data_IF_815170609489
#
_entry.id   IF_815170609489
#
_cell.length_a   1.000
_cell.length_b   1.000
_cell.length_c   1.000
_cell.angle_alpha   90.00
_cell.angle_beta   90.00
_cell.angle_gamma   90.00
#
_symmetry.space_group_name_H-M   'P 1'
#
loop_
_entity.id
_entity.type
_entity.pdbx_description
1 polymer ?
#
# COMPACT_ATOMS: atom_id res chain seq x y z
N UNK A 1 17.04 1.58 -9.11
CA UNK A 1 17.29 2.83 -9.74
C UNK A 1 15.79 3.55 -10.83
N UNK A 2 15.03 4.21 -9.70
CA UNK A 2 14.01 4.61 -10.30
C UNK A 2 13.86 5.26 -11.12
N UNK A 3 14.99 6.36 -11.77
CA UNK A 3 15.36 7.19 -11.97
C UNK A 3 15.15 9.02 -11.33
N UNK A 4 14.35 8.39 -9.93
CA UNK A 4 14.19 9.70 -9.24
C UNK A 4 15.24 9.60 -8.49
N UNK A 5 15.46 11.09 -7.60
CA UNK A 5 16.35 11.36 -6.79
C UNK A 5 16.70 10.38 -5.77
N UNK A 6 16.00 10.13 -4.90
CA UNK A 6 15.82 9.45 -3.93
C UNK A 6 16.74 8.05 -3.93
N UNK A 7 16.46 7.60 -5.08
CA UNK A 7 17.05 6.03 -5.40
C UNK A 7 18.42 6.13 -6.01
N UNK A 8 18.87 7.37 -6.79
CA UNK A 8 20.38 7.87 -7.20
C UNK A 8 20.78 8.02 -5.84
N UNK A 9 20.62 8.70 -4.67
CA UNK A 9 20.98 9.60 -3.98
C UNK A 9 21.54 8.12 -2.55
N UNK A 10 20.70 6.79 -3.01
CA UNK A 10 20.58 5.80 -2.27
C UNK A 10 21.69 5.06 -2.69
N UNK A 11 22.02 5.10 -4.01
CA UNK A 11 23.25 3.83 -4.94
C UNK A 11 23.99 4.86 -4.61
N UNK A 12 24.25 6.36 -4.71
CA UNK A 12 25.69 7.40 -4.05
C UNK A 12 25.98 6.79 -2.20
N UNK A 13 25.18 6.86 -1.98
CA UNK A 13 25.31 6.32 0.06
C UNK A 13 25.88 5.32 -0.24
N UNK A 14 25.34 4.02 -0.83
CA UNK A 14 25.77 2.83 -0.87
C UNK A 14 26.95 2.81 -1.35
N UNK A 15 27.55 3.46 -2.29
CA UNK A 15 29.31 3.56 -2.85
C UNK A 15 30.19 4.13 -2.20
N UNK A 16 29.80 5.04 -1.57
CA UNK A 16 30.19 5.68 -0.32
C UNK A 16 30.79 4.71 0.68
N UNK A 17 29.44 4.11 0.98
CA UNK A 17 29.77 3.17 2.09
C UNK A 17 30.85 1.80 1.92
N UNK A 18 31.27 2.13 1.09
CA UNK A 18 32.50 0.83 0.56
C UNK A 18 31.61 -0.59 -0.24
N UNK A 19 30.29 -0.41 -0.42
CA UNK A 19 29.60 -1.33 -0.93
C UNK A 19 30.09 -1.82 -2.85
N UNK A 20 30.45 -2.89 -2.91
CA UNK A 20 30.27 -3.38 -4.66
C UNK A 20 28.71 -2.95 -4.85
N UNK A 21 28.21 -2.26 -5.28
CA UNK A 21 26.79 -1.73 -6.19
C UNK A 21 26.66 -1.50 -7.61
N UNK A 22 25.52 -2.20 -8.06
CA UNK A 22 25.06 -2.43 -8.85
C UNK A 22 23.66 -2.22 -9.60
N UNK A 23 23.59 -0.93 -10.74
CA UNK A 23 22.40 0.04 -10.48
C UNK A 23 21.50 -0.98 -11.41
N UNK A 24 20.23 -1.17 -10.93
CA UNK A 24 19.02 -1.89 -11.77
C UNK A 24 18.11 -0.56 -11.56
N UNK A 25 17.48 -0.49 -13.12
CA UNK A 25 15.95 -0.38 -13.41
C UNK A 25 15.24 -1.24 -13.99
N UNK A 26 13.79 -0.90 -13.54
CA UNK A 26 12.46 -2.25 -13.55
C UNK A 26 11.61 -1.83 -14.43
N UNK A 27 11.69 -1.82 -15.57
CA UNK A 27 10.98 -2.28 -16.83
C UNK A 27 10.09 -2.92 -16.57
N UNK A 28 8.72 -1.84 -15.88
CA UNK A 28 7.70 -2.81 -15.16
C UNK A 28 5.91 -2.46 -16.35
N UNK A 29 6.26 -1.68 -17.92
CA UNK A 29 5.42 -1.69 -18.51
C UNK A 29 6.02 -1.72 -19.75
N UNK A 30 4.98 -2.70 -20.68
CA UNK A 30 5.38 -2.91 -21.71
C UNK A 30 4.32 -1.84 -23.27
N UNK A 31 3.63 -1.18 -22.35
CA UNK A 31 2.40 -0.86 -23.42
C UNK A 31 3.06 0.16 -24.82
N UNK A 32 3.22 0.09 -25.89
CA UNK A 32 3.64 0.61 -26.75
C UNK A 32 2.31 2.39 -26.87
N UNK A 33 2.67 3.02 -27.59
CA UNK A 33 2.02 4.32 -27.37
C UNK A 33 2.17 5.28 -26.65
N UNK A 34 2.17 5.10 -25.56
CA UNK A 34 2.10 6.18 -24.35
C UNK A 34 3.67 6.90 -24.70
N UNK A 35 3.52 7.95 -25.23
CA UNK A 35 4.76 8.71 -24.81
C UNK A 35 4.29 9.34 -23.94
N UNK A 36 4.55 9.16 -22.85
CA UNK A 36 4.39 9.76 -20.85
C UNK A 36 4.80 10.89 -21.52
N UNK A 37 4.20 11.77 -21.87
CA UNK A 37 4.70 13.59 -21.37
C UNK A 37 4.12 13.41 -19.96
N UNK A 38 5.25 13.39 -18.76
CA UNK A 38 5.25 13.93 -17.39
C UNK A 38 5.85 13.15 -16.20
N UNK A 39 6.26 13.67 -15.35
CA UNK A 39 7.04 12.76 -13.87
C UNK A 39 5.75 12.34 -13.36
N UNK A 40 5.14 11.99 -14.14
CA UNK A 40 3.63 10.62 -13.09
C UNK A 40 4.24 9.11 -13.79
N UNK A 41 5.15 8.58 -12.61
CA UNK A 41 5.62 6.99 -12.45
C UNK A 41 6.36 6.77 -13.08
N UNK A 42 7.73 5.54 -12.05
CA UNK A 42 8.82 5.32 -12.05
C UNK A 42 8.65 4.18 -13.12
N UNK A 43 9.42 4.04 -14.48
CA UNK A 43 9.29 3.13 -15.27
C UNK A 43 9.23 3.63 -16.95
N UNK A 44 9.28 4.78 -17.02
CA UNK A 44 9.28 5.41 -18.21
C UNK A 44 10.56 5.02 -19.15
N UNK A 45 11.10 5.13 -20.52
CA UNK A 45 12.41 5.38 -20.99
C UNK A 45 12.73 5.95 -20.50
N UNK A 46 12.14 7.68 -20.02
CA UNK A 46 13.29 8.61 -19.65
C UNK A 46 13.50 8.58 -18.49
N UNK A 47 12.99 8.11 -17.56
CA UNK A 47 13.52 7.41 -15.89
C UNK A 47 14.63 6.45 -16.29
N UNK A 48 14.56 5.60 -17.06
CA UNK A 48 16.19 4.84 -17.23
C UNK A 48 16.93 5.24 -17.42
N UNK A 49 16.68 6.49 -18.92
CA UNK A 49 18.10 7.10 -19.32
C UNK A 49 18.67 8.30 -18.20
N UNK A 50 17.53 8.40 -16.71
CA UNK A 50 17.73 9.41 -15.72
C UNK A 50 18.74 8.64 -14.89
N UNK A 51 18.25 7.07 -14.58
CA UNK A 51 18.77 6.46 -13.89
C UNK A 51 20.63 5.87 -14.17
N UNK A 52 20.35 5.67 -15.45
CA UNK A 52 21.56 5.40 -16.49
C UNK A 52 22.96 6.69 -16.44
N UNK A 53 22.43 7.89 -16.51
CA UNK A 53 23.35 9.04 -16.35
C UNK A 53 23.83 8.99 -14.76
N UNK A 54 23.00 8.24 -13.85
CA UNK A 54 23.24 8.71 -12.35
C UNK A 54 24.49 7.57 -12.22
N UNK A 55 23.83 6.31 -12.29
CA UNK A 55 24.58 5.20 -12.60
C UNK A 55 26.52 5.58 -13.06
N UNK A 56 26.50 6.35 -14.35
CA UNK A 56 27.63 6.34 -14.63
C UNK A 56 28.37 7.21 -14.47
N UNK A 57 27.55 8.62 -13.36
CA UNK A 57 28.35 9.45 -12.51
C UNK A 57 28.64 8.56 -11.59
N UNK A 58 27.61 7.77 -10.96
CA UNK A 58 28.90 6.79 -9.30
C UNK A 58 30.17 5.86 -9.69
N UNK A 59 30.10 5.30 -11.21
CA UNK A 59 30.96 4.88 -11.77
C UNK A 59 30.36 3.37 -11.65
N UNK A 60 29.10 2.87 -11.58
CA UNK A 60 28.46 1.47 -11.40
C UNK A 60 27.99 1.24 -12.83
N UNK A 61 27.99 -0.14 -12.46
CA UNK A 61 27.27 -0.81 -13.81
C UNK A 61 25.89 -0.83 -13.77
N UNK A 62 25.33 -0.87 -14.58
CA UNK A 62 23.22 -0.19 -14.58
C UNK A 62 23.16 -1.44 -15.45
N UNK A 63 22.39 -2.01 -15.03
CA UNK A 63 21.22 -2.67 -15.97
C UNK A 63 19.52 -2.33 -15.90
N UNK A 64 18.93 -2.75 -17.09
CA UNK A 64 17.54 -2.69 -17.05
C UNK A 64 17.20 -4.15 -17.11
N UNK A 65 16.08 -4.76 -16.13
CA UNK A 65 15.41 -5.70 -15.99
C UNK A 65 13.62 -5.66 -16.54
N UNK A 66 13.53 -6.31 -17.31
CA UNK A 66 11.88 -6.59 -17.86
C UNK A 66 11.42 -7.20 -16.82
N UNK A 67 10.43 -6.87 -16.02
CA UNK A 67 9.59 -7.51 -15.23
C UNK A 67 8.25 -7.18 -15.44
N UNK A 68 7.90 -6.55 -16.55
CA UNK A 68 6.30 -6.33 -17.21
C UNK A 68 5.41 -7.14 -16.84
N UNK A 69 5.45 -8.69 -17.13
CA UNK A 69 5.03 -9.84 -17.21
C UNK A 69 4.58 -10.26 -16.09
N UNK A 70 5.32 -9.97 -14.83
CA UNK A 70 5.19 -10.20 -13.73
C UNK A 70 4.10 -9.13 -13.03
N UNK A 71 4.59 -7.53 -13.61
CA UNK A 71 3.95 -6.40 -12.98
C UNK A 71 2.32 -6.39 -13.49
N UNK A 72 2.47 -6.86 -14.36
CA UNK A 72 0.51 -6.70 -15.36
C UNK A 72 0.02 -8.15 -14.15
N UNK A 73 0.31 -9.40 -14.17
CA UNK A 73 0.23 -10.50 -13.57
C UNK A 73 -0.18 -10.20 -12.23
N UNK A 74 0.66 -9.94 -11.16
CA UNK A 74 0.67 -10.32 -9.75
C UNK A 74 0.48 -8.27 -9.45
N UNK A 75 0.26 -7.33 -9.97
CA UNK A 75 0.03 -5.72 -9.74
C UNK A 75 -1.57 -5.82 -10.74
N UNK A 76 -1.10 -5.72 -11.68
CA UNK A 76 -2.15 -5.07 -12.59
C UNK A 76 -3.71 -6.12 -12.63
N UNK A 77 -3.70 -7.20 -12.68
CA UNK A 77 -4.69 -8.11 -12.99
C UNK A 77 -4.90 -8.29 -11.49
N UNK A 78 -4.37 -8.65 -10.46
CA UNK A 78 -4.90 -8.36 -9.07
C UNK A 78 -5.31 -7.52 -8.57
N UNK A 79 -5.30 -5.98 -8.88
CA UNK A 79 -5.95 -5.20 -8.81
C UNK A 79 -7.40 -4.63 -9.73
N UNK A 80 -7.23 -5.13 -11.18
CA UNK A 80 -8.47 -5.42 -11.91
C UNK A 80 -9.34 -6.36 -10.90
N UNK A 81 -9.14 -7.66 -10.79
CA UNK A 81 -9.92 -8.56 -10.01
C UNK A 81 -10.14 -8.11 -8.34
N UNK A 82 -9.82 -7.60 -7.34
CA UNK A 82 -9.78 -7.17 -6.82
C UNK A 82 -11.32 -5.99 -6.59
N UNK A 83 -11.21 -4.88 -7.69
CA UNK A 83 -12.32 -3.68 -7.53
C UNK A 83 -13.40 -4.82 -8.53
N UNK A 84 -13.25 -5.86 -9.37
CA UNK A 84 -14.18 -6.64 -9.71
C UNK A 84 -14.97 -7.09 -8.39
N UNK A 85 -14.24 -7.70 -7.41
CA UNK A 85 -14.95 -8.24 -6.21
C UNK A 85 -15.13 -6.98 -5.11
N UNK A 86 -15.16 -5.73 -5.28
CA UNK A 86 -15.82 -4.71 -4.48
C UNK A 86 -14.46 -4.16 -3.44
N UNK A 87 -13.30 -4.95 -3.97
CA UNK A 87 -12.64 -4.26 -2.67
C UNK A 87 -11.91 -3.19 -3.51
N UNK A 88 -11.27 -2.15 -2.32
CA UNK A 88 -10.25 -1.20 -2.71
C UNK A 88 -8.69 -1.55 -2.35
N UNK A 89 -8.32 -2.52 -3.04
CA UNK A 89 -6.74 -2.80 -3.15
C UNK A 89 -5.75 -1.62 -3.16
N UNK A 90 -4.41 -1.91 -2.22
CA UNK A 90 -3.48 -0.98 -2.57
C UNK A 90 -2.09 -1.63 -3.78
N UNK A 91 -1.88 -0.80 -4.71
CA UNK A 91 -1.72 -1.78 -5.31
C UNK A 91 0.71 -1.16 -5.33
N UNK A 92 0.58 -0.18 -4.75
CA UNK A 92 1.90 -0.30 -4.28
C UNK A 92 2.24 -1.05 -2.86
N UNK A 93 1.54 -1.55 -2.35
CA UNK A 93 1.71 -2.50 -0.97
C UNK A 93 2.05 -4.00 -2.25
N UNK A 94 1.19 -4.21 -3.18
CA UNK A 94 1.72 -5.43 -3.67
C UNK A 94 2.68 -5.51 -4.64
N UNK A 95 3.14 -4.49 -5.59
CA UNK A 95 4.55 -4.05 -5.86
C UNK A 95 5.67 -3.89 -5.10
N UNK A 96 5.85 -3.94 -4.14
CA UNK A 96 6.65 -4.13 -3.06
C UNK A 96 7.05 -5.72 -2.54
N UNK A 97 5.76 -6.35 -2.77
CA UNK A 97 5.32 -7.69 -2.05
C UNK A 97 6.26 -8.72 -3.30
N UNK A 98 5.61 -8.10 -4.45
CA UNK A 98 5.53 -9.26 -5.75
C UNK A 98 6.89 -8.83 -6.57
N UNK A 99 6.55 -7.77 -6.87
CA UNK A 99 8.17 -7.22 -7.67
C UNK A 99 9.04 -7.16 -7.07
N UNK A 100 9.47 -5.80 -6.10
CA UNK A 100 10.68 -4.87 -5.59
C UNK A 100 11.11 -6.13 -4.70
N UNK A 101 10.78 -6.99 -3.78
CA UNK A 101 11.00 -7.45 -2.75
C UNK A 101 11.27 -9.39 -3.08
N UNK A 102 10.13 -9.59 -4.04
CA UNK A 102 10.12 -11.30 -4.10
C UNK A 102 10.54 -10.88 -5.60
N UNK A 103 10.06 -10.49 -7.07
CA UNK A 103 11.06 -11.04 -8.00
C UNK A 103 12.41 -10.31 -8.13
N UNK A 104 12.75 -9.26 -7.90
CA UNK A 104 14.01 -8.38 -7.84
C UNK A 104 14.96 -8.88 -6.75
N UNK A 105 14.95 -9.37 -5.56
CA UNK A 105 15.34 -9.95 -4.24
C UNK A 105 15.69 -11.39 -4.60
N UNK A 106 15.40 -11.97 -5.03
CA UNK A 106 14.67 -13.22 -5.43
C UNK A 106 16.01 -13.42 -6.48
N UNK A 107 16.02 -12.58 -7.28
CA UNK A 107 16.70 -12.82 -8.90
C UNK A 107 17.87 -12.01 -8.71
N UNK A 108 18.55 -11.12 -7.45
CA UNK A 108 19.69 -10.35 -6.93
C UNK A 108 20.47 -11.76 -6.23
N UNK A 109 19.80 -11.66 -4.98
CA UNK A 109 20.28 -13.36 -4.19
C UNK A 109 20.80 -14.75 -5.29
N UNK A 110 19.89 -14.59 -6.45
CA UNK A 110 20.26 -15.93 -7.27
C UNK A 110 21.36 -15.45 -8.17
N UNK A 111 21.68 -13.88 -8.32
CA UNK A 111 22.74 -13.44 -9.09
C UNK A 111 24.37 -13.33 -7.84
N UNK A 112 23.84 -13.72 -6.67
CA UNK A 112 25.22 -13.70 -6.07
C UNK A 112 25.23 -12.37 -4.96
N UNK A 113 24.44 -11.42 -4.93
CA UNK A 113 24.65 -10.04 -4.72
C UNK A 113 23.82 -10.40 -3.03
N UNK A 114 24.49 -9.76 -1.92
CA UNK A 114 24.18 -9.65 -0.39
C UNK A 114 23.02 -9.41 -0.20
N UNK A 115 22.55 -7.84 -1.09
CA UNK A 115 21.40 -7.37 -0.31
C UNK A 115 21.13 -6.50 -1.41
N UNK A 116 19.15 -5.80 -1.54
CA UNK A 116 18.81 -5.16 -2.12
C UNK A 116 18.75 -3.26 -1.12
N UNK A 117 19.61 -2.65 -2.01
CA UNK A 117 19.46 -1.06 -1.42
C UNK A 117 17.92 -0.45 -2.53
N UNK A 118 17.70 0.08 -1.81
CA UNK A 118 16.49 1.27 -2.09
C UNK A 118 16.35 2.72 -1.69
N UNK A 119 15.26 3.50 -2.55
CA UNK A 119 15.51 5.07 -1.87
C UNK A 119 14.13 4.98 -0.93
N UNK A 120 13.45 3.77 -0.66
CA UNK A 120 12.57 3.99 0.56
C UNK A 120 13.33 4.78 1.80
N UNK A 121 12.42 5.55 2.10
CA UNK A 121 12.41 6.06 3.82
C UNK A 121 11.87 5.20 4.62
N UNK A 122 12.80 3.90 5.10
CA UNK A 122 12.75 3.55 6.63
C UNK A 122 14.15 2.99 6.81
N UNK A 123 13.72 2.63 8.23
CA UNK A 123 15.15 2.30 8.91
C UNK A 123 15.20 0.75 9.10
N UNK A 124 16.47 0.34 8.95
CA UNK A 124 16.54 -1.24 9.40
C UNK A 124 17.65 -1.03 10.93
N UNK A 125 16.90 -1.97 11.40
CA UNK A 125 17.63 -2.13 12.97
C UNK A 125 17.93 -3.41 13.20
N UNK A 126 19.18 -3.33 13.71
CA UNK A 126 19.46 -4.99 14.48
C UNK A 126 18.85 -5.42 15.96
N UNK A 127 17.98 -6.34 15.55
CA UNK A 127 17.05 -6.76 17.35
C UNK A 127 17.78 -7.84 17.68
N UNK A 128 16.88 -8.37 18.95
CA UNK A 128 17.35 -9.00 19.81
C UNK A 128 17.23 -10.59 18.72
N UNK A 129 15.88 -10.56 18.05
CA UNK A 129 15.65 -11.99 17.21
C UNK A 129 15.68 -11.57 15.35
N UNK A 130 16.84 -10.80 15.60
CA UNK A 130 16.77 -10.56 14.08
C UNK A 130 16.46 -8.94 13.89
N UNK A 131 16.48 -8.73 12.05
CA UNK A 131 16.22 -7.08 11.77
C UNK A 131 14.98 -7.42 11.51
N UNK A 132 15.16 -5.77 12.07
CA UNK A 132 13.64 -5.59 12.39
C UNK A 132 12.97 -3.84 11.68
N UNK A 133 12.08 -3.64 11.34
CA UNK A 133 11.68 -2.62 10.36
C UNK A 133 11.40 -1.75 11.04
N UNK A 134 12.01 0.04 10.72
CA UNK A 134 11.13 0.73 11.71
C UNK A 134 11.02 2.12 11.07
N UNK A 135 10.20 3.12 11.47
CA UNK A 135 9.96 4.35 10.68
C UNK A 135 11.19 5.08 10.52
N UNK A 136 10.96 5.67 9.31
CA UNK A 136 12.25 6.49 8.94
C UNK A 136 11.92 7.72 9.75
N UNK A 137 13.53 8.54 10.30
CA UNK A 137 13.57 9.54 11.23
C UNK A 137 12.57 10.83 10.64
N UNK A 138 12.02 10.91 9.39
CA UNK A 138 10.74 11.91 9.62
C UNK A 138 9.18 11.97 9.14
N UNK A 139 8.54 11.67 9.56
CA UNK A 139 7.21 11.13 9.44
C UNK A 139 6.60 11.34 8.15
N UNK A 140 7.07 12.65 7.56
CA UNK A 140 5.98 12.89 6.16
C UNK A 140 6.52 12.53 5.18
N UNK A 141 7.83 11.52 5.52
CA UNK A 141 8.10 11.14 4.17
C UNK A 141 8.33 9.05 4.88
N UNK A 142 7.93 8.78 5.94
CA UNK A 142 8.11 7.47 6.39
C UNK A 142 7.30 6.48 4.95
N UNK A 143 8.01 5.65 4.89
CA UNK A 143 7.34 4.94 3.79
C UNK A 143 7.39 3.44 4.37
N UNK A 144 7.53 2.85 5.81
CA UNK A 144 7.49 2.01 6.51
C UNK A 144 6.21 1.01 5.80
N UNK A 145 5.00 2.14 6.12
CA UNK A 145 3.69 1.48 5.77
C UNK A 145 4.02 0.52 4.59
N UNK A 146 4.42 1.51 3.53
CA UNK A 146 4.37 0.22 2.20
C UNK A 146 5.33 -0.82 2.17
N UNK A 147 6.77 -0.95 3.39
CA UNK A 147 7.22 -1.96 3.25
C UNK A 147 6.70 -3.07 4.59
N UNK A 148 5.62 -3.13 5.00
CA UNK A 148 5.33 -3.38 6.29
C UNK A 148 4.71 -5.32 5.79
N UNK A 149 4.77 -5.33 4.29
CA UNK A 149 4.70 -6.26 3.69
C UNK A 149 5.51 -7.20 3.74
N UNK A 150 7.29 -6.97 3.79
CA UNK A 150 8.72 -7.29 4.22
C UNK A 150 8.16 -8.57 5.48
N UNK A 151 8.55 -9.99 4.60
CA UNK A 151 9.09 -10.53 5.32
C UNK A 151 10.44 -10.78 6.16
N UNK A 152 10.39 -11.49 7.39
CA UNK A 152 12.07 -11.69 7.88
C UNK A 152 12.70 -12.16 6.76
N UNK A 153 12.93 -13.07 6.39
CA UNK A 153 14.05 -13.41 5.15
C UNK A 153 14.37 -11.99 3.81
N UNK A 154 13.40 -11.43 3.91
CA UNK A 154 13.21 -10.39 2.56
C UNK A 154 14.26 -8.94 3.51
N UNK A 155 13.52 -8.54 5.17
CA UNK A 155 14.34 -7.97 5.91
C UNK A 155 16.11 -7.95 6.21
N UNK A 156 16.39 -9.54 5.99
CA UNK A 156 17.97 -9.38 5.88
C UNK A 156 18.56 -9.24 4.75
N UNK A 157 18.45 -8.95 3.68
CA UNK A 157 18.48 -8.64 2.41
C UNK A 157 18.13 -7.10 1.94
N UNK A 158 17.59 -6.09 3.10
CA UNK A 158 17.38 -5.40 2.65
C UNK A 158 18.44 -3.99 3.04
N UNK A 159 18.58 -2.99 1.94
CA UNK A 159 19.48 -1.73 2.69
C UNK A 159 18.55 -0.48 2.30
N UNK A 160 18.09 0.38 3.38
CA UNK A 160 17.58 1.35 3.14
C UNK A 160 18.66 2.73 3.67
N UNK A 161 19.53 3.67 2.69
CA UNK A 161 20.26 3.94 3.05
C UNK A 161 19.59 5.73 3.10
N UNK A 162 18.00 5.67 3.71
CA UNK A 162 17.77 7.31 3.51
C UNK A 162 16.61 7.05 4.74
N UNK A 163 16.75 6.15 5.45
CA UNK A 163 16.27 5.84 6.95
C UNK A 163 15.96 7.41 7.69
N UNK A 164 17.30 7.38 8.03
CA UNK A 164 17.78 8.68 9.18
C UNK A 164 17.70 9.99 8.42
N UNK A 165 17.58 10.08 6.72
CA UNK A 165 17.49 11.61 6.68
C UNK A 165 15.97 12.25 6.97
N UNK A 166 16.55 13.80 7.45
CA UNK A 166 15.67 14.42 8.30
C UNK A 166 14.28 14.92 7.29
N UNK A 167 14.66 15.38 6.05
CA UNK A 167 13.87 15.85 5.09
C UNK A 167 14.41 15.93 3.58
N UNK A 168 13.64 15.70 2.78
CA UNK A 168 13.79 15.68 1.29
C UNK A 168 14.87 16.81 0.58
N UNK A 169 14.40 17.69 1.17
CA UNK A 169 15.28 19.27 0.60
C UNK A 169 16.90 18.43 1.07
N UNK A 170 17.43 18.35 1.97
CA UNK A 170 18.40 17.32 2.15
C UNK A 170 19.22 16.10 1.25
N UNK A 171 18.39 15.48 0.67
CA UNK A 171 18.19 14.43 -0.17
C UNK A 171 18.05 14.94 -1.99
N UNK A 172 17.85 16.52 -2.04
CA UNK A 172 17.58 17.16 -3.18
C UNK A 172 19.37 17.99 -3.19
N UNK A 173 19.73 18.95 -2.05
CA UNK A 173 21.19 19.11 -1.55
C UNK A 173 21.81 18.07 -1.84
N UNK A 174 22.16 17.06 -1.32
CA UNK A 174 23.10 16.09 -1.91
C UNK A 174 23.08 15.27 -3.37
N UNK A 175 21.89 15.20 -4.19
CA UNK A 175 21.88 15.10 -5.21
C UNK A 175 22.77 16.08 -6.16
N UNK A 176 22.54 17.63 -5.56
CA UNK A 176 23.01 18.71 -6.37
C UNK A 176 24.24 18.51 -5.91
N UNK A 177 24.89 18.54 -5.14
CA UNK A 177 26.58 18.43 -4.86
C UNK A 177 26.91 17.48 -5.54
N UNK A 178 26.70 16.51 -5.65
CA UNK A 178 27.10 15.26 -6.40
C UNK A 178 27.08 15.38 -8.01
N UNK A 179 26.79 16.28 -8.26
CA UNK A 179 25.82 16.75 -9.79
C UNK A 179 24.68 15.67 -10.32
N UNK A 180 24.31 14.87 -9.28
CA UNK A 180 23.05 14.20 -10.18
C UNK A 180 21.71 14.98 -10.70
N UNK A 181 21.42 15.08 -11.72
CA UNK A 181 20.73 15.89 -12.45
C UNK A 181 19.09 15.71 -11.90
N UNK A 182 18.54 14.74 -11.50
CA UNK A 182 17.81 14.20 -11.48
C UNK A 182 16.90 14.96 -9.75
N UNK A 183 18.06 15.88 -9.10
CA UNK A 183 17.83 16.78 -8.02
C UNK A 183 16.44 17.78 -7.99
N UNK A 184 15.94 17.88 -9.20
CA UNK A 184 14.87 18.78 -9.04
C UNK A 184 13.52 17.89 -9.97
N UNK A 185 13.40 16.68 -9.97
CA UNK A 185 12.27 16.37 -10.45
C UNK A 185 11.26 16.22 -8.96
N UNK A 186 9.97 16.17 -9.50
CA UNK A 186 9.10 16.47 -8.75
C UNK A 186 8.85 14.76 -8.26
N UNK A 187 8.07 14.34 -7.47
CA UNK A 187 7.78 13.20 -6.76
C UNK A 187 7.08 12.17 -7.50
N UNK A 188 7.73 10.78 -8.14
CA UNK A 188 6.35 10.46 -8.70
C UNK A 188 4.88 10.06 -7.25
N UNK A 189 3.85 10.65 -7.20
CA UNK A 189 2.51 10.53 -6.65
C UNK A 189 1.82 9.83 -7.53
N UNK A 190 0.44 9.19 -6.76
CA UNK A 190 -0.35 8.66 -7.04
C UNK A 190 0.25 7.15 -8.08
N UNK A 191 -0.64 6.04 -8.26
CA UNK A 191 -0.74 4.61 -9.33
C UNK A 191 0.60 4.85 -10.28
N UNK A 192 1.24 3.87 -10.26
CA UNK A 192 2.22 4.16 -11.56
C UNK A 192 1.64 4.05 -12.62
N UNK A 193 0.94 2.98 -13.21
CA UNK A 193 0.19 2.17 -13.95
C UNK A 193 -1.28 3.31 -14.79
N UNK A 194 -1.34 4.31 -13.99
CA UNK A 194 -2.45 5.02 -14.10
C UNK A 194 -1.81 6.18 -14.78
N UNK A 195 -1.67 6.84 -15.92
CA UNK A 195 -0.74 8.29 -15.93
C UNK A 195 -1.69 9.58 -15.26
N UNK A 196 -2.76 9.50 -15.54
CA UNK A 196 -3.56 10.55 -14.95
C UNK A 196 -4.00 11.27 -14.00
N UNK A 197 -4.08 9.53 -13.19
CA UNK A 197 -4.32 9.69 -11.99
C UNK A 197 -6.24 9.92 -11.59
N UNK A 198 -6.59 9.14 -13.12
CA UNK A 198 -8.04 8.82 -12.85
C UNK A 198 -8.35 7.42 -12.72
N UNK A 199 -8.39 7.12 -11.47
CA UNK A 199 -8.63 5.41 -11.29
C UNK A 199 -9.77 4.94 -11.84
N UNK A 200 -10.84 5.12 -12.05
CA UNK A 200 -12.14 5.29 -12.28
C UNK A 200 -12.76 5.10 -14.15
N UNK A 201 -11.89 5.96 -14.46
CA UNK A 201 -11.68 6.43 -15.86
C UNK A 201 -10.90 4.80 -16.20
N UNK A 202 -9.90 4.78 -15.75
CA UNK A 202 -8.96 3.46 -16.18
C UNK A 202 -9.56 1.98 -15.86
N UNK A 203 -10.26 1.86 -14.89
CA UNK A 203 -10.96 0.56 -14.39
C UNK A 203 -12.14 0.88 -15.57
N UNK A 204 -12.82 1.58 -15.87
CA UNK A 204 -13.96 1.60 -16.58
C UNK A 204 -13.55 0.99 -18.02
N UNK A 205 -12.32 0.98 -18.62
CA UNK A 205 -11.75 0.28 -19.40
C UNK A 205 -11.37 -1.33 -19.24
N UNK A 206 -11.38 -1.85 -18.20
CA UNK A 206 -11.10 -3.16 -17.82
C UNK A 206 -12.13 -3.90 -17.09
N UNK A 207 -13.07 -3.02 -16.58
CA UNK A 207 -14.15 -3.70 -15.91
C UNK A 207 -15.20 -3.69 -16.25
N UNK A 208 -16.23 -4.72 -16.98
CA UNK A 208 -18.09 -3.90 -17.17
C UNK A 208 -18.58 -3.35 -16.63
N UNK A 209 -19.14 -1.72 -17.65
CA UNK A 209 -19.94 -1.00 -16.92
C UNK A 209 -21.47 -1.51 -16.93
N UNK A 210 -21.67 -2.49 -15.46
CA UNK A 210 -23.22 -2.60 -15.84
C UNK A 210 -23.64 -1.27 -14.96
N UNK A 211 -25.24 -0.96 -15.24
CA UNK A 211 -25.73 -0.19 -14.54
C UNK A 211 -26.48 -0.57 -13.33
N UNK A 212 -26.36 -0.36 -12.21
CA UNK A 212 -26.94 -0.70 -10.95
C UNK A 212 -27.62 0.17 -9.54
N UNK A 213 -28.07 -0.59 -8.80
CA UNK A 213 -28.88 0.64 -7.82
C UNK A 213 -28.03 0.54 -6.68
N UNK A 214 -28.30 2.45 -6.53
CA UNK A 214 -27.57 3.06 -4.78
C UNK A 214 -29.11 3.16 -4.15
N UNK A 215 -28.91 1.98 -2.88
CA UNK A 215 -29.58 1.54 -2.01
C UNK A 215 -29.08 2.17 -0.34
N UNK A 216 -30.43 2.70 0.25
CA UNK A 216 -30.20 3.23 1.44
C UNK A 216 -29.86 1.84 2.73
N UNK A 217 -30.05 2.04 3.61
CA UNK A 217 -29.59 1.34 5.12
C UNK A 217 -31.21 0.46 5.73
N UNK A 218 -32.22 1.06 4.64
CA UNK A 218 -33.45 0.30 4.67
C UNK A 218 -33.53 -0.81 3.36
N UNK A 219 -32.71 -0.64 2.60
CA UNK A 219 -33.06 -1.45 1.24
C UNK A 219 -33.67 -0.65 0.23
N UNK A 220 -34.20 0.36 0.55
CA UNK A 220 -35.16 1.00 -0.73
C UNK A 220 -34.04 1.88 -1.58
N UNK A 221 -34.43 1.89 -2.87
CA UNK A 221 -33.47 2.06 -4.06
C UNK A 221 -33.93 3.61 -3.71
N UNK A 222 -32.51 4.46 -3.37
CA UNK A 222 -32.74 5.71 -3.88
C UNK A 222 -31.82 6.45 -5.09
N UNK A 223 -31.59 5.54 -5.78
CA UNK A 223 -30.75 5.68 -7.10
C UNK A 223 -30.32 4.84 -7.98
N UNK A 224 -29.36 4.95 -9.04
CA UNK A 224 -28.62 4.30 -9.77
C UNK A 224 -27.04 4.36 -9.89
N UNK A 225 -26.48 3.89 -10.41
CA UNK A 225 -25.16 3.81 -11.14
C UNK A 225 -24.56 3.35 -11.76
N UNK A 226 -23.31 3.40 -12.76
CA UNK A 226 -22.98 3.11 -14.12
C UNK A 226 -21.98 2.10 -13.72
N UNK A 227 -21.97 1.42 -12.54
CA UNK A 227 -20.86 0.22 -12.30
C UNK A 227 -20.02 0.50 -10.45
N UNK A 228 -20.38 -0.37 -10.03
CA UNK A 228 -19.78 -0.45 -9.12
C UNK A 228 -18.62 -0.06 -8.28
N UNK A 229 -17.88 -0.97 -9.38
CA UNK A 229 -16.49 -0.55 -9.16
C UNK A 229 -15.91 0.64 -9.19
N UNK A 230 -17.03 1.59 -9.62
CA UNK A 230 -16.04 3.46 -9.51
C UNK A 230 -16.64 3.90 -7.90
N UNK A 231 -16.92 3.46 -7.00
CA UNK A 231 -17.36 3.31 -5.90
C UNK A 231 -16.31 3.23 -4.62
N UNK A 232 -15.88 3.93 -3.89
CA UNK A 232 -15.28 3.56 -2.23
C UNK A 232 -15.97 3.57 -1.43
N UNK A 233 -16.06 2.76 -0.43
CA UNK A 233 -16.11 3.09 1.01
C UNK A 233 -15.93 4.22 1.81
N UNK A 234 -16.80 5.34 2.26
CA UNK A 234 -16.29 6.58 3.03
C UNK A 234 -16.60 7.61 2.12
N UNK A 235 -16.90 7.16 0.47
CA UNK A 235 -17.15 8.20 -0.24
C UNK A 235 -18.42 8.74 -0.46
N UNK A 236 -18.25 10.45 -0.50
CA UNK A 236 -19.56 11.10 -0.01
C UNK A 236 -19.74 11.53 -1.80
N UNK A 237 -18.56 12.63 -2.62
CA UNK A 237 -18.83 13.00 -3.89
C UNK A 237 -18.91 11.96 -4.68
N UNK A 238 -19.70 12.20 -5.71
CA UNK A 238 -20.23 11.04 -6.97
C UNK A 238 -21.14 10.66 -6.86
N UNK A 239 -22.15 10.36 -5.63
CA UNK A 239 -23.04 9.43 -5.98
C UNK A 239 -24.71 10.03 -6.82
N UNK A 240 -24.16 11.41 -6.79
CA UNK A 240 -25.80 11.88 -7.85
C UNK A 240 -27.58 11.54 -7.49
N UNK A 241 -27.16 11.79 -6.05
CA UNK A 241 -28.60 11.02 -5.97
C UNK A 241 -29.60 12.81 -5.33
N UNK A 242 -30.11 12.42 -6.33
CA UNK A 242 -31.71 13.19 -6.83
C UNK A 242 -32.47 13.54 -6.05
N UNK A 243 -32.06 12.66 -4.53
CA UNK A 243 -33.39 13.51 -3.21
C UNK A 243 -32.42 13.43 -2.02
N UNK A 244 -32.34 14.46 -1.55
CA UNK A 244 -31.67 14.73 -0.13
C UNK A 244 -32.35 13.68 1.19
N UNK A 245 -30.98 12.90 1.92
CA UNK A 245 -31.63 12.27 2.81
C UNK A 245 -33.04 13.01 3.66
N UNK A 246 -33.77 12.35 4.49
CA UNK A 246 -34.99 13.38 5.02
C UNK A 246 -34.24 14.32 6.05
N UNK A 247 -33.40 13.75 6.86
CA UNK A 247 -32.70 14.51 7.73
C UNK A 247 -31.98 15.67 6.67
N UNK A 248 -31.59 15.89 6.03
CA UNK A 248 -31.15 17.03 5.17
C UNK A 248 -29.56 16.78 5.31
N UNK A 249 -28.71 15.54 5.27
CA UNK A 249 -27.46 14.94 5.99
C UNK A 249 -26.69 14.63 4.91
N UNK A 250 -25.36 14.95 4.60
CA UNK A 250 -25.01 13.97 3.11
C UNK A 250 -24.90 12.19 3.44
N UNK A 251 -25.01 11.44 2.62
CA UNK A 251 -24.97 10.46 2.35
C UNK A 251 -23.55 9.73 1.65
N UNK A 252 -23.10 8.70 2.49
CA UNK A 252 -21.34 8.26 2.48
C UNK A 252 -22.18 6.78 2.10
N UNK A 253 -20.97 6.15 1.04
CA UNK A 253 -21.31 5.02 0.54
C UNK A 253 -20.26 3.79 1.66
N UNK A 254 -21.38 3.11 2.23
CA UNK A 254 -21.27 2.22 3.26
C UNK A 254 -20.76 0.61 3.10
N UNK A 255 -21.21 0.25 2.22
CA UNK A 255 -20.51 -1.08 1.61
C UNK A 255 -21.10 -1.22 -0.18
N UNK A 256 -20.23 -1.95 -0.67
CA UNK A 256 -20.37 -2.04 -2.14
C UNK A 256 -20.98 -3.93 -1.98
N UNK A 257 -21.84 -4.12 -2.61
CA UNK A 257 -22.21 -5.40 -3.31
C UNK A 257 -21.97 -5.87 -4.47
N UNK A 258 -21.06 -6.45 -4.78
CA UNK A 258 -20.50 -6.46 -6.21
C UNK A 258 -21.76 -7.68 -7.05
N UNK A 259 -21.45 -9.08 -6.40
CA UNK A 259 -22.39 -9.60 -6.95
C UNK A 259 -23.95 -9.36 -7.09
N UNK A 260 -24.86 -8.13 -6.57
CA UNK A 260 -25.74 -7.52 -6.42
C UNK A 260 -25.65 -6.62 -7.65
N UNK A 261 -24.72 -6.11 -7.98
CA UNK A 261 -24.36 -4.93 -8.16
C UNK A 261 -25.12 -3.55 -7.25
N UNK A 262 -24.86 -3.44 -5.90
CA UNK A 262 -25.54 -2.72 -6.08
C UNK A 262 -24.51 -1.55 -4.87
N UNK A 263 -24.87 -0.46 -4.18
CA UNK A 263 -23.96 0.23 -3.69
C UNK A 263 -24.91 0.78 -2.25
N UNK A 264 -24.63 0.44 -1.30
CA UNK A 264 -25.09 0.94 0.23
C UNK A 264 -24.93 1.96 0.65
N UNK A 265 -25.99 3.05 0.84
CA UNK A 265 -25.40 4.25 1.48
C UNK A 265 -26.41 4.87 2.59
N UNK A 266 -25.62 5.74 3.41
CA UNK A 266 -26.40 6.11 4.55
C UNK A 266 -25.46 6.96 5.55
N UNK A 267 -25.92 7.41 6.56
CA UNK A 267 -25.22 8.59 7.33
C UNK A 267 -23.37 8.41 7.89
N UNK A 268 -22.65 9.05 7.71
CA UNK A 268 -21.70 9.31 8.26
C UNK A 268 -21.41 8.19 9.49
N UNK A 269 -21.97 8.15 10.52
CA UNK A 269 -21.80 7.41 11.72
C UNK A 269 -21.54 6.08 11.68
N UNK A 270 -22.29 5.67 10.73
CA UNK A 270 -22.34 4.12 10.22
C UNK A 270 -20.89 3.63 9.63
N UNK A 271 -19.92 4.30 9.22
CA UNK A 271 -18.47 4.06 8.88
C UNK A 271 -17.80 4.12 10.02
N UNK A 272 -18.23 4.72 10.99
CA UNK A 272 -17.46 4.11 12.48
C UNK A 272 -16.94 2.91 12.52
N UNK A 273 -15.71 1.97 12.50
CA UNK A 273 -15.44 1.18 12.53
C UNK A 273 -14.54 0.89 13.65
N UNK A 274 -14.94 0.17 15.16
CA UNK A 274 -14.00 -0.19 16.30
C UNK A 274 -13.37 -1.87 15.95
N UNK A 275 -13.53 -2.51 15.00
CA UNK A 275 -12.72 -3.81 14.83
C UNK A 275 -12.47 -4.05 13.30
N UNK A 276 -11.05 -4.48 12.96
CA UNK A 276 -10.93 -4.22 11.74
C UNK A 276 -9.92 -6.40 11.81
N UNK A 277 -10.14 -7.29 10.95
CA UNK A 277 -9.98 -8.62 10.57
C UNK A 277 -9.44 -8.86 9.10
N UNK A 278 -8.27 -9.59 9.36
CA UNK A 278 -8.01 -10.25 7.82
C UNK A 278 -7.26 -11.39 8.02
N UNK A 279 -7.34 -12.21 7.34
CA UNK A 279 -6.54 -13.61 7.02
C UNK A 279 -5.34 -13.50 6.47
N UNK A 280 -4.67 -12.86 5.46
CA UNK A 280 -3.97 -12.57 4.51
C UNK A 280 -2.98 -11.71 4.86
N UNK A 281 -2.14 -11.83 5.78
CA UNK A 281 -0.93 -11.22 6.86
C UNK A 281 0.28 -11.96 6.36
N UNK A 282 1.10 -11.03 6.59
CA UNK A 282 2.68 -10.92 6.93
C UNK A 282 3.52 -10.64 7.97
N UNK A 283 4.26 -11.02 8.42
CA UNK A 283 5.31 -10.49 9.43
C UNK A 283 6.56 -9.83 9.45
N UNK A 284 6.87 -8.48 9.59
CA UNK A 284 7.74 -7.97 9.30
C UNK A 284 8.98 -8.43 10.27
N UNK A 285 9.74 -9.50 10.34
CA UNK A 285 10.63 -10.08 11.31
C UNK A 285 9.52 -10.74 12.67
N UNK A 286 10.81 -11.41 13.35
CA UNK A 286 10.26 -12.66 14.02
C UNK A 286 9.45 -11.69 15.03
N UNK A 287 8.15 -11.56 15.69
CA UNK A 287 7.63 -10.62 16.57
C UNK A 287 8.27 -10.65 18.23
N UNK A 288 8.91 -11.79 18.46
CA UNK A 288 9.18 -11.90 19.61
C UNK A 288 8.71 -12.12 20.93
N UNK A 289 7.08 -12.80 20.58
CA UNK A 289 6.33 -12.72 21.66
C UNK A 289 5.55 -13.58 21.09
N UNK A 290 4.18 -14.32 22.03
CA UNK A 290 3.34 -15.16 21.16
C UNK A 290 2.02 -14.43 20.71
N UNK A 291 1.87 -14.27 19.38
CA UNK A 291 1.02 -13.65 18.48
C UNK A 291 -0.24 -13.73 18.81
N UNK A 292 -1.07 -15.39 19.85
CA UNK A 292 -1.65 -15.41 20.02
C UNK A 292 -2.60 -14.63 20.89
N UNK A 293 -1.75 -14.52 21.89
CA UNK A 293 -2.02 -13.43 23.21
C UNK A 293 -2.24 -11.99 22.66
N UNK A 294 -3.20 -11.28 23.30
CA UNK A 294 -3.48 -9.96 23.13
C UNK A 294 -2.18 -8.86 23.29
N UNK A 295 -1.64 -8.73 22.31
CA UNK A 295 -1.17 -7.24 22.62
C UNK A 295 -1.55 -6.17 22.15
N UNK A 296 -0.57 -4.86 22.70
CA UNK A 296 -0.71 -3.50 22.43
C UNK A 296 0.12 -2.95 20.90
N UNK A 297 -0.39 -1.94 20.08
CA UNK A 297 0.23 -1.83 19.39
C UNK A 297 -0.65 -0.43 18.00
N UNK A 298 -0.33 -0.12 17.52
CA UNK A 298 -0.93 1.28 16.76
C UNK A 298 -0.89 0.57 15.50
N UNK A 299 -2.26 0.65 14.83
CA UNK A 299 -2.76 0.66 13.37
C UNK A 299 -2.47 1.29 12.41
N UNK A 300 -1.73 1.42 11.81
CA UNK A 300 -2.30 2.15 10.42
C UNK A 300 -2.82 1.52 8.95
N UNK A 301 -4.03 2.43 8.26
CA UNK A 301 -4.56 1.64 7.55
C UNK A 301 -4.74 2.39 6.17
N UNK A 302 -3.71 3.78 5.74
CA UNK A 302 -3.29 4.34 5.03
C UNK A 302 -2.21 4.89 4.81
N UNK A 303 -0.99 5.28 3.97
CA UNK A 303 0.28 5.45 4.02
C UNK A 303 0.03 7.12 4.88
N UNK A 304 -0.60 8.25 4.35
CA UNK A 304 -0.64 9.01 5.01
C UNK A 304 -1.99 9.18 6.62
N UNK A 305 -2.41 8.60 6.63
CA UNK A 305 -2.91 8.25 8.28
C UNK A 305 -2.05 8.24 9.14
N UNK A 306 -2.70 8.89 10.08
CA UNK A 306 -1.62 8.75 11.45
C UNK A 306 -2.51 7.38 12.29
N UNK A 307 -1.48 6.82 12.86
CA UNK A 307 -2.12 4.92 13.07
C UNK A 307 -2.69 5.59 14.84
N UNK A 308 -3.46 4.29 14.59
CA UNK A 308 -5.04 4.49 15.65
C UNK A 308 -4.09 3.73 16.89
N UNK A 309 -4.01 3.95 18.39
CA UNK A 309 -3.87 2.73 19.51
C UNK A 309 -5.28 2.13 19.05
N UNK A 310 -4.31 0.75 19.56
CA UNK A 310 -5.18 -0.36 19.28
C UNK A 310 -4.71 -1.62 20.17
N UNK A 311 -5.44 -2.93 20.54
CA UNK A 311 -5.04 -4.06 20.55
C UNK A 311 -5.12 -5.08 19.32
N UNK A 312 -4.02 -6.07 19.43
CA UNK A 312 -4.07 -7.12 18.07
C UNK A 312 -4.09 -9.12 18.85
N UNK A 313 -4.77 -9.62 18.15
CA UNK A 313 -4.19 -10.72 18.22
C UNK A 313 -4.40 -11.88 17.10
N UNK A 314 -3.87 -12.78 16.78
CA UNK A 314 -3.68 -13.70 15.92
C UNK A 314 -5.07 -15.39 16.53
N UNK A 315 -5.99 -14.97 15.66
CA UNK A 315 -6.96 -16.34 16.37
C UNK A 315 -7.06 -16.99 14.96
N UNK A 316 -7.81 -18.45 15.61
CA UNK A 316 -7.79 -19.44 14.41
C UNK A 316 -9.32 -18.57 14.21
N UNK A 317 -9.74 -19.07 12.64
CA UNK A 317 -11.22 -19.02 12.41
C UNK A 317 -11.84 -20.19 12.27
N UNK A 318 -12.90 -20.14 12.87
CA UNK A 318 -13.41 -21.61 13.51
C UNK A 318 -14.34 -21.59 12.58
N UNK A 319 -14.93 -23.25 12.13
CA UNK A 319 -15.96 -23.23 11.23
C UNK A 319 -17.28 -22.77 10.85
N UNK A 320 -17.44 -22.26 12.21
CA UNK A 320 -18.57 -21.73 12.10
C UNK A 320 -18.70 -20.18 12.12
N UNK A 321 -18.28 -20.02 12.67
CA UNK A 321 -17.76 -18.42 12.44
C UNK A 321 -17.38 -17.86 10.76
N UNK A 322 -17.09 -18.77 10.35
CA UNK A 322 -16.71 -18.93 8.77
C UNK A 322 -17.94 -17.89 8.23
N UNK A 323 -17.54 -16.79 7.56
CA UNK A 323 -18.52 -16.16 6.33
C UNK A 323 -17.58 -15.80 5.30
N UNK A 324 -18.63 -15.37 4.30
CA UNK A 324 -18.24 -14.94 2.78
C UNK A 324 -17.43 -13.85 2.86
N UNK A 325 -16.78 -13.59 3.90
CA UNK A 325 -15.76 -12.16 3.79
C UNK A 325 -14.80 -12.93 4.27
N UNK A 326 -14.51 -13.76 4.69
CA UNK A 326 -12.79 -14.89 5.22
C UNK A 326 -12.74 -15.06 3.57
N UNK A 327 -11.40 -15.17 3.20
CA UNK A 327 -10.61 -16.24 2.63
C UNK A 327 -10.74 -17.11 2.53
N UNK A 328 -10.98 -17.71 1.80
CA UNK A 328 -11.56 -19.28 1.52
C UNK A 328 -10.59 -20.54 2.42
N UNK A 329 -9.10 -19.74 2.10
CA UNK A 329 -7.16 -20.45 2.00
C UNK A 329 -7.43 -20.32 3.72
N UNK A 330 -7.88 -19.39 4.43
CA UNK A 330 -7.55 -18.19 5.70
C UNK A 330 -7.72 -19.85 6.73
N UNK A 331 -6.62 -19.91 7.32
CA UNK A 331 -6.96 -20.70 8.45
C UNK A 331 -6.66 -20.02 9.89
N UNK A 332 -6.37 -18.40 10.00
CA UNK A 332 -5.75 -17.92 11.15
C UNK A 332 -6.61 -16.68 10.20
N UNK A 333 -6.77 -15.42 11.21
CA UNK A 333 -6.52 -13.90 10.94
C UNK A 333 -5.66 -13.08 12.61
N UNK A 334 -5.58 -11.83 11.52
CA UNK A 334 -4.99 -11.23 12.97
C UNK A 334 -6.09 -10.08 12.76
N UNK A 335 -6.81 -10.13 13.96
CA UNK A 335 -8.07 -9.47 14.63
C UNK A 335 -7.68 -8.19 15.32
N UNK A 336 -8.14 -7.12 14.80
CA UNK A 336 -7.51 -5.76 15.78
C UNK A 336 -8.53 -5.29 16.34
N UNK A 337 -8.59 -4.22 17.80
CA UNK A 337 -9.67 -3.73 18.10
C UNK A 337 -8.82 -2.39 18.52
N UNK A 338 -9.53 -1.58 17.85
CA UNK A 338 -9.13 0.26 18.01
C UNK A 338 -9.48 0.61 19.61
N UNK A 339 -8.39 1.00 20.10
CA UNK A 339 -8.63 1.47 21.69
C UNK A 339 -9.58 3.23 21.46
N UNK A 340 -11.04 2.86 22.00
CA UNK A 340 -11.77 3.95 21.75
C UNK A 340 -11.82 4.82 23.11
N UNK A 341 -10.84 3.96 24.41
CA UNK A 341 -10.40 5.11 25.31
C UNK A 341 -9.93 6.23 24.49
N UNK A 342 -8.59 5.52 24.00
CA UNK A 342 -7.32 6.84 23.57
C UNK A 342 -7.67 7.52 22.06
N UNK A 343 -8.73 6.61 21.27
CA UNK A 343 -8.74 7.39 19.82
C UNK A 343 -10.05 7.28 19.36
N UNK A 344 -10.69 7.78 18.31
CA UNK A 344 -11.66 7.68 17.58
C UNK A 344 -11.84 6.27 16.60
N UNK A 345 -13.21 6.09 16.37
CA UNK A 345 -13.29 4.93 15.17
C UNK A 345 -12.63 5.09 14.05
N UNK A 346 -12.24 4.26 14.02
CA UNK A 346 -11.74 4.36 12.18
C UNK A 346 -12.93 4.53 11.11
N UNK A 347 -12.78 5.31 10.04
CA UNK A 347 -13.67 5.94 9.50
C UNK A 347 -13.53 5.34 8.04
N UNK A 348 -14.27 4.79 7.37
CA UNK A 348 -14.45 4.83 5.67
C UNK A 348 -13.13 3.30 5.35
N UNK A 349 -12.88 2.20 6.30
CA UNK A 349 -12.49 1.35 6.45
C UNK A 349 -12.74 0.25 4.97
N UNK A 350 -12.08 0.22 4.22
CA UNK A 350 -12.45 -0.67 2.21
C UNK A 350 -12.11 -1.83 2.95
N UNK A 351 -12.76 -3.22 2.80
CA UNK A 351 -11.86 -4.00 2.76
C UNK A 351 -11.34 -4.35 1.16
N UNK A 352 -9.74 -4.78 1.14
CA UNK A 352 -8.96 -4.73 0.28
C UNK A 352 -7.65 -4.08 0.69
N UNK A 353 -8.18 -3.12 1.64
CA UNK A 353 -6.65 -2.53 1.99
C UNK A 353 -5.72 -2.82 2.84
N UNK A 354 -4.76 -2.24 3.21
CA UNK A 354 -4.01 -3.12 4.08
C UNK A 354 -3.31 -2.13 5.59
N UNK A 355 -3.89 -3.20 6.24
CA UNK A 355 -3.60 -2.58 7.61
C UNK A 355 -1.87 -2.99 7.90
N UNK A 356 -1.24 -1.86 8.86
CA UNK A 356 -0.03 -2.20 9.20
C UNK A 356 0.36 -1.95 11.12
N UNK A 357 0.61 -3.03 11.47
CA UNK A 357 0.90 -3.01 13.23
C UNK A 357 2.02 -2.39 13.33
N UNK A 358 2.30 -1.57 14.28
CA UNK A 358 3.22 -0.82 14.67
C UNK A 358 3.46 -1.20 16.47
N UNK A 359 5.08 -1.43 17.00
CA UNK A 359 4.94 -1.27 18.52
C UNK A 359 6.15 0.19 18.65
N UNK A 360 5.64 1.10 18.53
CA UNK A 360 6.58 2.25 18.87
C UNK A 360 7.23 2.71 16.97
N UNK A 361 8.70 2.92 16.70
CA UNK A 361 8.34 2.53 15.68
C UNK A 361 8.57 1.47 14.38
N UNK A 362 8.93 0.22 15.75
CA UNK A 362 8.72 -0.51 14.81
C UNK A 362 7.28 -1.26 13.77
N UNK A 363 7.84 -1.47 12.82
CA UNK A 363 6.19 -2.42 12.00
C UNK A 363 6.86 -3.92 12.40
N UNK A 364 5.61 -4.59 12.89
CA UNK A 364 5.66 -5.68 13.25
C UNK A 364 5.01 -6.48 12.15
N UNK A 365 4.24 -6.12 11.07
CA UNK A 365 3.86 -6.85 9.61
C UNK A 365 2.65 -6.14 9.84
N UNK A 366 1.67 -6.47 8.39
CA UNK A 366 0.67 -6.52 8.01
C UNK A 366 -0.68 -7.54 7.58
N UNK A 367 -1.86 -7.16 7.65
CA UNK A 367 -3.04 -7.40 6.74
C UNK A 367 -3.54 -7.23 5.89
N UNK A 368 -4.04 -7.67 4.92
CA UNK A 368 -5.40 -7.15 4.13
C UNK A 368 -6.27 -6.93 5.10
N UNK A 369 -7.15 -6.51 5.28
CA UNK A 369 -8.76 -6.35 5.73
C UNK A 369 -9.67 -6.87 5.12
N UNK A 370 -9.65 -8.26 5.68
CA UNK A 370 -11.37 -8.84 4.88
C UNK A 370 -12.30 -8.82 5.56
N UNK A 371 -12.17 -7.92 7.22
CA UNK A 371 -13.68 -7.28 7.56
C UNK A 371 -13.38 -5.87 8.46
N UNK A 372 -14.66 -5.38 8.16
CA UNK A 372 -14.34 -4.21 9.34
C UNK A 372 -15.94 -4.28 10.13
N UNK A 373 -15.58 -4.36 11.12
CA UNK A 373 -17.13 -4.08 12.37
C UNK A 373 -17.00 -3.14 12.34
N UNK A 374 -18.16 -2.18 12.70
CA UNK A 374 -18.97 -1.30 13.16
C UNK A 374 -19.10 -1.64 14.75
N UNK A 375 -18.52 -0.60 15.39
CA UNK A 375 -19.03 0.07 16.88
C UNK A 375 -20.71 -1.03 17.01
N UNK A 376 -20.62 -2.12 18.18
CA UNK A 376 -21.82 -2.73 18.59
C UNK A 376 -22.34 -1.64 19.21
N UNK A 377 -23.65 -0.93 19.02
CA UNK A 377 -24.04 -0.02 20.01
C UNK A 377 -24.20 -0.74 21.61
N UNK A 378 -23.45 -0.08 22.25
CA UNK A 378 -23.24 -0.52 24.10
C UNK A 378 -24.73 -0.65 24.27
N UNK A 379 -25.13 -2.04 24.62
CA UNK A 379 -26.41 -2.12 25.09
C UNK A 379 -26.60 -1.30 26.62
N UNK A 380 -27.32 0.03 26.54
CA UNK A 380 -27.50 0.86 27.34
C UNK A 380 -28.29 0.15 28.42
#
# INVERSE_FOLDING_TARGET
>A
MSGGVDSAVAAARAVEAGHEVVGVHLALSRMPGTIRTGSRGCCTIEDAMDARRAANLLGIPYYVWDLSERFREDVVDDFIAEYAAGRTPNPCMRCNEKIKFAALLDKAIALGFDAVATGHYATILDGPDGRQLHRASAWSKDQSYVLGVLTERQLAHCYFPLGDTPSKELVRAEAAERGIQVAQKPDSHDICFIPDGDTRGWLSDHVSREPGEILDEAGDVIGTHDGAHGYTVGQRRGLQLGRPAEDGKPRYVLSIRPVSNQVVVGPKDRLAISRIAGGRFSWAGEPGFDTSETFRCDVQIRAHAEPVPATASLVPILAEERTEQHRADATHEIVVDIDLEHAEPLLGVAPGQTAVLYIGTRVLGQFTIDRALAESPAAA
#
